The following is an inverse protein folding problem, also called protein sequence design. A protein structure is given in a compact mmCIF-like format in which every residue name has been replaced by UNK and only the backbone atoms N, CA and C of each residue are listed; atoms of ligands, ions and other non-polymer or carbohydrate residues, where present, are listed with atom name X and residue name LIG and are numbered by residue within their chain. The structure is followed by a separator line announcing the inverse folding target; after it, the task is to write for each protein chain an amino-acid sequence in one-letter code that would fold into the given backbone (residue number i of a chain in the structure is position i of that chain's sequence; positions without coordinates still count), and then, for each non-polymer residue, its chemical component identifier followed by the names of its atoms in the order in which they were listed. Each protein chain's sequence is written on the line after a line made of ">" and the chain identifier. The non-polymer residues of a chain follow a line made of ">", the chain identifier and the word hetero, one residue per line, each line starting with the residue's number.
data_IF_583235094200
#
_entry.id   IF_583235094200
#
_cell.length_a   1.000
_cell.length_b   1.000
_cell.length_c   1.000
_cell.angle_alpha   90.00
_cell.angle_beta   90.00
_cell.angle_gamma   90.00
#
_symmetry.space_group_name_H-M   'P 1'
#
loop_
_entity.id
_entity.type
_entity.pdbx_description
1 polymer ?
#
# COMPACT_ATOMS: atom_id res chain seq x y z
N UNK A 1 -15.05 -31.95 -27.15
CA UNK A 1 -14.08 -31.17 -26.39
C UNK A 1 -14.55 -30.41 -25.21
N UNK A 2 -13.35 -30.81 -24.17
CA UNK A 2 -13.49 -30.65 -23.07
C UNK A 2 -13.48 -29.18 -22.77
N UNK A 3 -14.23 -28.47 -22.02
CA UNK A 3 -13.84 -26.89 -21.97
C UNK A 3 -13.11 -26.80 -20.23
N UNK A 4 -11.92 -26.73 -20.64
CA UNK A 4 -11.02 -26.42 -19.69
C UNK A 4 -11.24 -24.79 -18.66
N UNK A 5 -12.35 -24.96 -18.26
CA UNK A 5 -13.06 -23.72 -17.35
C UNK A 5 -11.70 -23.80 -15.91
N UNK A 6 -10.87 -21.97 -16.48
CA UNK A 6 -9.97 -21.71 -15.24
C UNK A 6 -10.52 -21.39 -14.07
N UNK A 7 -10.46 -22.35 -13.43
CA UNK A 7 -10.88 -22.23 -11.44
C UNK A 7 -10.61 -20.84 -11.20
N UNK A 8 -11.49 -20.05 -10.65
CA UNK A 8 -11.11 -18.51 -10.02
C UNK A 8 -10.38 -19.41 -8.77
N UNK A 9 -9.53 -19.34 -9.20
CA UNK A 9 -8.14 -19.38 -7.88
C UNK A 9 -7.22 -18.84 -7.47
N UNK A 10 -6.86 -18.45 -6.41
CA UNK A 10 -5.83 -17.16 -6.26
C UNK A 10 -6.26 -15.98 -5.63
N UNK A 11 -5.17 -15.34 -4.93
CA UNK A 11 -6.12 -14.27 -3.94
C UNK A 11 -7.32 -13.02 -4.38
N UNK A 12 -7.14 -12.61 -5.79
CA UNK A 12 -8.17 -11.91 -6.56
C UNK A 12 -9.42 -12.46 -6.16
N UNK A 13 -9.30 -14.00 -6.67
CA UNK A 13 -10.83 -14.91 -6.60
C UNK A 13 -11.58 -14.99 -5.39
N UNK A 14 -11.03 -14.59 -4.16
CA UNK A 14 -11.23 -14.82 -2.77
C UNK A 14 -12.34 -13.62 -2.44
N UNK A 15 -13.52 -13.77 -1.03
CA UNK A 15 -14.21 -13.05 -0.73
C UNK A 15 -12.97 -11.64 -0.39
N UNK A 16 -13.91 -10.54 -0.42
CA UNK A 16 -13.00 -8.90 -0.37
C UNK A 16 -13.17 -9.00 1.46
N UNK A 17 -13.66 -9.61 2.26
CA UNK A 17 -13.48 -9.05 3.43
C UNK A 17 -12.08 -10.39 3.92
N UNK A 18 -12.28 -11.34 3.42
CA UNK A 18 -10.89 -12.22 3.66
C UNK A 18 -9.77 -11.83 2.95
N UNK A 19 -10.05 -10.84 1.80
CA UNK A 19 -8.67 -10.28 1.08
C UNK A 19 -8.11 -9.37 1.56
N UNK A 20 -9.14 -8.81 2.53
CA UNK A 20 -8.60 -7.43 3.42
C UNK A 20 -8.18 -7.84 4.52
N UNK A 21 -8.41 -8.70 5.00
CA UNK A 21 -7.83 -9.47 6.44
C UNK A 21 -6.52 -10.21 6.07
N UNK A 22 -6.32 -10.91 4.85
CA UNK A 22 -4.85 -11.33 5.05
C UNK A 22 -4.08 -9.93 4.15
N UNK A 23 -4.56 -9.05 3.72
CA UNK A 23 -3.58 -7.77 3.31
C UNK A 23 -3.03 -7.01 4.86
N UNK A 24 -4.45 -6.80 5.95
CA UNK A 24 -4.03 -6.47 6.73
C UNK A 24 -2.78 -7.63 7.79
N UNK A 25 -2.61 -8.70 7.90
CA UNK A 25 -2.22 -9.37 8.52
C UNK A 25 -0.98 -9.01 7.60
N UNK A 26 -0.79 -9.57 6.26
CA UNK A 26 1.05 -9.12 6.01
C UNK A 26 1.34 -8.10 6.23
N UNK A 27 0.96 -6.75 5.93
CA UNK A 27 1.38 -5.54 6.75
C UNK A 27 1.50 -5.53 8.21
N UNK A 28 0.83 -5.99 9.07
CA UNK A 28 0.64 -6.42 10.05
C UNK A 28 2.54 -7.06 10.53
N UNK A 29 2.41 -8.13 10.01
CA UNK A 29 2.98 -9.20 10.28
C UNK A 29 5.09 -8.72 10.37
N UNK A 30 4.79 -7.55 10.22
CA UNK A 30 6.75 -6.64 10.78
C UNK A 30 6.07 -6.02 11.73
N UNK A 31 7.15 -6.02 12.76
CA UNK A 31 6.71 -4.80 13.81
C UNK A 31 7.13 -3.31 13.12
N UNK A 32 6.66 -2.79 13.76
CA UNK A 32 6.91 -0.96 13.35
C UNK A 32 8.14 -0.83 13.01
N UNK A 33 9.40 -0.84 14.12
CA UNK A 33 10.65 -0.98 14.58
C UNK A 33 11.47 -1.54 13.47
N UNK A 34 11.09 -2.55 12.37
CA UNK A 34 11.52 -3.43 11.49
C UNK A 34 11.05 -3.21 10.22
N UNK A 35 10.05 -2.36 10.21
CA UNK A 35 9.40 -1.96 8.92
C UNK A 35 9.80 -0.85 8.15
N UNK A 36 10.91 -1.36 7.02
CA UNK A 36 11.85 -0.43 6.32
C UNK A 36 11.65 0.66 5.54
N UNK A 37 10.08 0.69 5.03
CA UNK A 37 9.28 1.66 4.72
C UNK A 37 8.87 2.75 6.16
N UNK A 38 8.83 2.65 7.21
CA UNK A 38 8.54 3.32 8.24
C UNK A 38 9.63 3.85 8.62
N UNK A 39 11.23 3.23 8.74
CA UNK A 39 12.18 4.02 8.85
C UNK A 39 13.14 4.86 8.06
N UNK A 40 12.50 4.67 7.03
CA UNK A 40 13.73 5.36 5.58
C UNK A 40 12.41 6.54 4.83
N UNK A 41 11.83 7.30 4.97
CA UNK A 41 11.14 7.82 4.26
C UNK A 41 11.31 8.18 2.59
N UNK A 42 13.15 8.42 2.29
CA UNK A 42 13.27 8.20 1.31
C UNK A 42 13.35 6.88 0.47
N UNK A 43 13.74 6.08 1.00
CA UNK A 43 13.49 4.61 0.66
C UNK A 43 11.98 4.43 0.19
N UNK A 44 10.95 4.59 0.87
CA UNK A 44 9.43 4.81 0.79
C UNK A 44 9.19 5.46 -0.78
N UNK A 45 9.68 6.92 -0.50
CA UNK A 45 9.15 7.50 -1.49
C UNK A 45 9.99 7.07 -2.79
N UNK A 46 11.28 6.98 -2.84
CA UNK A 46 11.73 6.15 -4.39
C UNK A 46 11.32 4.74 -4.57
N UNK A 47 10.64 3.94 -3.87
CA UNK A 47 10.12 2.72 -3.92
C UNK A 47 8.51 2.86 -4.79
N UNK A 48 7.72 3.99 -3.79
CA UNK A 48 6.38 4.60 -4.83
C UNK A 48 6.51 5.30 -6.04
N UNK A 49 7.75 6.02 -6.17
CA UNK A 49 8.28 6.96 -7.61
C UNK A 49 8.28 5.50 -8.73
N UNK A 50 8.98 4.57 -8.00
CA UNK A 50 9.28 3.60 -8.85
C UNK A 50 8.04 2.64 -9.36
N UNK A 51 7.08 2.44 -8.34
CA UNK A 51 6.23 1.76 -8.33
C UNK A 51 5.34 2.46 -9.96
N UNK A 52 5.09 3.55 -9.65
CA UNK A 52 4.34 4.13 -10.47
C UNK A 52 4.55 4.37 -11.60
N UNK A 53 6.38 4.43 -11.87
CA UNK A 53 6.70 4.46 -13.01
C UNK A 53 6.74 3.23 -14.20
N UNK A 54 6.30 1.80 -13.49
CA UNK A 54 6.03 0.98 -14.02
C UNK A 54 4.40 0.90 -14.58
N UNK A 55 3.67 2.18 -14.50
CA UNK A 55 2.45 2.06 -15.29
C UNK A 55 2.84 3.11 -16.10
N UNK A 56 1.99 2.46 -17.40
CA UNK A 56 2.39 2.89 -18.95
C UNK A 56 1.62 4.54 -19.07
N UNK A 57 2.49 5.60 -19.37
CA UNK A 57 1.82 7.00 -18.85
C UNK A 57 0.93 7.30 -19.19
N UNK A 58 0.46 6.61 -20.43
CA UNK A 58 -1.02 6.75 -20.61
C UNK A 58 -2.41 6.74 -20.06
N UNK A 59 -2.07 5.64 -19.00
CA UNK A 59 -2.59 4.80 -18.18
C UNK A 59 -2.09 5.38 -16.40
N UNK A 60 -1.35 6.20 -16.50
CA UNK A 60 -1.03 7.02 -14.90
C UNK A 60 -2.27 7.62 -14.63
N UNK A 61 -2.53 7.25 -13.14
CA UNK A 61 -3.56 7.86 -12.57
C UNK A 61 -2.81 9.51 -12.33
N UNK A 62 -1.94 9.70 -12.07
CA UNK A 62 -1.43 10.93 -12.32
C UNK A 62 -0.87 11.70 -13.22
N UNK A 63 -1.28 11.33 -14.34
CA UNK A 63 -1.22 12.12 -15.67
C UNK A 63 -3.04 12.56 -15.92
N UNK A 64 -3.61 11.49 -15.43
CA UNK A 64 -4.99 11.66 -15.93
C UNK A 64 -5.82 12.38 -15.12
N UNK A 65 -5.53 12.74 -13.88
CA UNK A 65 -6.26 13.40 -12.80
C UNK A 65 -5.70 13.64 -11.43
N UNK A 66 -4.64 14.78 -11.46
CA UNK A 66 -4.15 15.65 -10.60
C UNK A 66 -4.46 15.16 -9.15
N UNK A 67 -5.76 15.82 -9.23
CA UNK A 67 -6.55 15.65 -7.76
C UNK A 67 -6.67 14.66 -7.46
N UNK A 68 -6.97 13.15 -8.06
CA UNK A 68 -7.00 11.81 -7.49
C UNK A 68 -5.70 11.91 -7.08
N UNK A 69 -4.87 11.85 -7.51
CA UNK A 69 -3.31 12.13 -6.81
C UNK A 69 -2.82 12.38 -6.34
N UNK A 70 -3.11 13.48 -6.18
CA UNK A 70 -2.56 13.94 -4.76
C UNK A 70 -2.91 13.71 -3.57
N UNK A 71 -5.00 13.26 -3.57
CA UNK A 71 -5.44 12.66 -2.69
C UNK A 71 -4.61 11.60 -2.56
N UNK A 72 -4.71 9.98 -3.08
CA UNK A 72 -3.92 8.92 -3.03
C UNK A 72 -2.38 8.90 -2.65
N UNK A 73 -1.48 9.83 -2.75
CA UNK A 73 -0.74 10.30 -2.52
C UNK A 73 -0.59 11.09 -0.52
N UNK A 74 -1.36 11.75 -0.65
CA UNK A 74 -1.75 12.53 1.04
C UNK A 74 -2.10 10.88 1.54
N UNK A 75 -2.94 10.25 1.33
CA UNK A 75 -3.58 9.26 1.70
C UNK A 75 -2.43 8.19 2.11
N UNK A 76 -1.63 7.53 1.15
CA UNK A 76 -0.75 7.13 1.57
C UNK A 76 0.67 7.72 2.80
N UNK A 77 0.73 8.85 2.23
CA UNK A 77 1.56 9.71 3.43
C UNK A 77 0.46 9.11 5.20
N UNK A 78 -0.60 9.80 5.22
CA UNK A 78 -0.94 9.19 6.43
C UNK A 78 -0.71 8.12 6.73
N UNK A 79 -1.04 7.12 6.39
CA UNK A 79 -1.42 5.54 6.61
C UNK A 79 0.55 5.00 6.94
N UNK A 80 1.30 6.07 6.44
CA UNK A 80 2.84 5.92 7.20
C UNK A 80 3.23 6.65 8.43
N UNK A 81 2.02 7.66 8.91
CA UNK A 81 2.67 8.70 10.21
C UNK A 81 2.05 8.48 11.14
N UNK A 82 0.59 7.65 11.00
CA UNK A 82 -0.37 7.05 12.14
C UNK A 82 0.07 6.39 12.98
N UNK A 83 1.40 5.54 12.96
CA UNK A 83 1.80 4.71 13.75
C UNK A 83 2.82 4.84 14.81
N UNK A 84 3.34 5.94 15.00
CA UNK A 84 4.24 6.29 15.86
C UNK A 84 4.66 7.41 16.80
N UNK A 85 3.65 8.70 16.54
CA UNK A 85 3.36 9.88 16.98
C UNK A 85 2.71 10.00 18.56
N UNK A 86 2.48 8.98 18.93
CA UNK A 86 1.91 8.73 20.46
C UNK A 86 2.32 7.99 21.35
N UNK A 87 3.79 8.12 21.59
CA UNK A 87 4.68 7.84 22.91
C UNK A 87 5.73 9.24 22.93
N UNK A 88 5.24 10.15 23.42
CA UNK A 88 6.20 11.50 23.63
C UNK A 88 5.39 12.40 24.52
N UNK A 89 4.43 12.60 25.99
CA UNK A 89 4.43 13.00 26.83
C UNK A 89 4.69 12.64 28.26
N UNK A 90 5.90 12.14 29.01
CA UNK A 90 5.76 12.28 30.08
C UNK A 90 6.88 13.62 30.60
N UNK A 91 6.60 14.60 31.50
CA UNK A 91 7.35 15.20 32.01
C UNK A 91 7.58 14.51 33.42
N UNK A 92 8.46 14.84 34.27
CA UNK A 92 9.23 14.45 35.07
C UNK A 92 8.51 14.62 36.42
#
# INVERSE_FOLDING_TARGET
>A
MEENKKSSRGFASMDPEKQRAIARKGGQSVPDEKRSFSQNPDLAARAGRKGGQSVNPAKRSFSRDHALASEAGRKGGHASHGGGAQKRSAPL
#
